data_IF_989502976360
#
_entry.id   IF_989502976360
#
_cell.length_a   1.000
_cell.length_b   1.000
_cell.length_c   1.000
_cell.angle_alpha   90.00
_cell.angle_beta   90.00
_cell.angle_gamma   90.00
#
_symmetry.space_group_name_H-M   'P 1'
#
loop_
_entity.id
_entity.type
_entity.pdbx_description
1 polymer ?
#
# COMPACT_ATOMS: atom_id res chain seq x y z
N UNK A 1 -4.64 28.55 -3.16
CA UNK A 1 -4.39 26.92 -3.20
C UNK A 1 -3.02 26.60 -2.21
N UNK A 2 -2.98 26.42 -0.80
CA UNK A 2 -2.23 26.10 -0.28
C UNK A 2 -1.62 24.86 -0.64
N UNK A 3 -0.15 24.78 -1.19
CA UNK A 3 0.46 23.26 -0.98
C UNK A 3 1.28 22.83 0.37
N UNK A 4 0.45 21.51 0.66
CA UNK A 4 1.13 21.06 1.56
C UNK A 4 2.59 20.62 1.45
N UNK A 5 3.17 21.05 2.15
CA UNK A 5 4.85 20.73 2.32
C UNK A 5 5.15 20.05 3.70
N UNK A 6 4.65 18.44 3.16
CA UNK A 6 5.52 17.26 4.64
C UNK A 6 6.50 17.25 4.24
N UNK A 7 7.30 17.49 5.54
CA UNK A 7 9.06 16.94 6.15
C UNK A 7 9.26 16.39 6.65
N UNK A 8 9.84 15.12 6.11
CA UNK A 8 10.12 13.63 6.64
C UNK A 8 11.03 13.90 7.35
N UNK A 9 11.17 14.10 8.70
CA UNK A 9 12.32 13.78 9.38
C UNK A 9 12.11 11.93 9.91
N UNK A 10 13.09 11.62 9.50
CA UNK A 10 13.25 9.76 9.68
C UNK A 10 13.12 9.92 11.08
N UNK A 11 12.06 9.82 11.74
CA UNK A 11 11.63 9.31 13.09
C UNK A 11 12.32 7.28 13.18
N UNK A 12 13.12 6.95 14.22
CA UNK A 12 13.84 5.47 14.24
C UNK A 12 12.29 5.14 15.78
N UNK A 13 11.23 4.72 15.48
CA UNK A 13 10.57 4.43 16.69
C UNK A 13 11.05 3.12 16.86
N UNK A 14 11.42 2.95 18.68
CA UNK A 14 11.57 1.59 19.04
C UNK A 14 11.11 1.18 19.00
N UNK A 15 11.05 -0.13 18.31
CA UNK A 15 10.47 -1.48 17.82
C UNK A 15 9.72 -2.35 19.53
N UNK A 16 9.52 -1.66 20.27
CA UNK A 16 9.51 -2.16 22.09
C UNK A 16 8.09 -2.19 22.24
N UNK A 17 7.30 -1.49 21.77
CA UNK A 17 5.82 -1.06 22.39
C UNK A 17 4.71 -1.73 22.34
N UNK A 18 4.44 -2.49 21.02
CA UNK A 18 3.08 -3.37 21.42
C UNK A 18 3.83 -4.69 21.36
N UNK A 19 4.10 -5.23 22.61
CA UNK A 19 4.42 -7.00 22.84
C UNK A 19 2.84 -7.01 24.02
N UNK A 20 1.89 -7.68 23.48
CA UNK A 20 0.60 -8.11 23.88
C UNK A 20 0.90 -9.40 23.55
N UNK A 21 1.07 -10.35 25.11
CA UNK A 21 1.28 -11.28 25.53
C UNK A 21 -0.19 -12.06 24.68
N UNK A 22 0.27 -13.26 24.14
CA UNK A 22 -0.87 -14.16 23.43
C UNK A 22 -0.09 -15.65 24.41
N UNK A 23 -1.09 -16.63 25.22
CA UNK A 23 -0.64 -17.79 26.06
C UNK A 23 -1.31 -18.56 25.14
N UNK A 24 -0.73 -19.95 24.97
CA UNK A 24 -0.79 -20.97 24.25
C UNK A 24 -1.29 -21.91 24.67
N UNK A 25 -3.21 -21.94 24.17
CA UNK A 25 -4.02 -23.40 24.80
C UNK A 25 -3.56 -24.41 23.85
N UNK A 26 -3.35 -25.35 25.25
CA UNK A 26 -3.45 -26.59 24.40
C UNK A 26 -4.54 -27.45 24.61
N UNK A 27 -4.90 -28.13 23.31
CA UNK A 27 -6.45 -28.95 22.93
C UNK A 27 -6.38 -30.18 22.27
N UNK A 28 -6.24 -31.49 22.94
CA UNK A 28 -6.02 -32.33 22.29
C UNK A 28 -7.66 -32.43 21.62
N UNK A 29 -7.21 -33.24 20.34
CA UNK A 29 -8.29 -34.20 19.70
C UNK A 29 -8.50 -34.75 18.46
N UNK A 30 -8.18 -36.26 17.87
CA UNK A 30 -7.79 -36.99 16.47
C UNK A 30 -9.53 -36.97 15.86
N UNK A 31 -10.18 -36.74 15.20
CA UNK A 31 -11.14 -36.77 14.25
C UNK A 31 -11.08 -37.01 12.94
N UNK A 32 -10.86 -37.98 12.14
CA UNK A 32 -11.04 -38.71 10.70
C UNK A 32 -12.19 -38.55 10.33
N UNK A 33 -12.22 -37.48 10.00
CA UNK A 33 -13.30 -36.75 8.99
C UNK A 33 -13.31 -36.45 7.38
N UNK A 34 -13.80 -37.64 6.50
CA UNK A 34 -13.56 -37.47 5.46
C UNK A 34 -14.29 -36.31 4.38
N UNK A 35 -13.81 -35.22 4.30
CA UNK A 35 -14.66 -34.13 4.10
C UNK A 35 -14.12 -34.01 2.61
N UNK A 36 -15.19 -33.38 2.24
CA UNK A 36 -15.88 -33.00 0.52
C UNK A 36 -14.10 -32.31 0.26
N UNK A 37 -13.98 -32.90 -0.87
CA UNK A 37 -12.16 -31.94 -1.69
C UNK A 37 -13.89 -31.01 -2.39
N UNK A 38 -13.49 -29.79 -1.55
CA UNK A 38 -13.99 -28.73 -2.60
C UNK A 38 -13.07 -28.56 -3.69
N UNK A 39 -14.08 -29.39 -4.99
CA UNK A 39 -13.74 -28.43 -6.17
C UNK A 39 -13.59 -26.69 -6.04
N UNK A 40 -12.38 -26.39 -5.94
CA UNK A 40 -12.27 -25.01 -6.54
C UNK A 40 -12.66 -25.21 -7.66
N UNK A 41 -14.01 -24.13 -8.17
CA UNK A 41 -13.91 -23.91 -9.39
C UNK A 41 -13.03 -23.33 -10.11
N UNK A 42 -11.91 -23.75 -10.55
CA UNK A 42 -10.32 -23.60 -11.25
C UNK A 42 -10.82 -22.93 -12.85
N UNK A 43 -12.35 -22.11 -12.44
CA UNK A 43 -11.97 -21.30 -14.01
C UNK A 43 -10.83 -19.97 -13.62
N UNK A 44 -9.67 -20.18 -13.94
CA UNK A 44 -8.97 -19.63 -13.54
C UNK A 44 -8.82 -18.75 -14.56
N UNK A 45 -9.69 -18.48 -15.39
CA UNK A 45 -8.96 -18.01 -16.39
C UNK A 45 -10.21 -16.28 -16.09
N UNK A 46 -9.72 -15.43 -15.54
CA UNK A 46 -9.50 -13.80 -15.61
C UNK A 46 -9.41 -13.39 -16.97
N UNK A 47 -10.22 -14.19 -17.90
CA UNK A 47 -9.94 -14.15 -19.53
C UNK A 47 -10.70 -12.51 -19.73
N UNK A 48 -10.42 -12.12 -20.92
CA UNK A 48 -10.94 -11.26 -21.79
C UNK A 48 -12.09 -10.03 -21.31
N UNK A 49 -12.16 -9.93 -20.21
CA UNK A 49 -12.97 -8.87 -19.38
C UNK A 49 -12.56 -7.60 -19.92
N UNK A 50 -12.92 -6.95 -20.76
CA UNK A 50 -12.66 -5.21 -21.29
C UNK A 50 -13.10 -4.82 -19.80
N UNK A 51 -12.00 -4.23 -18.64
CA UNK A 51 -12.00 -3.05 -17.70
C UNK A 51 -11.54 -1.88 -18.07
N UNK A 52 -12.11 -0.69 -17.79
CA UNK A 52 -11.89 0.60 -17.75
C UNK A 52 -10.89 1.15 -17.02
N UNK A 53 -10.71 0.25 -15.96
CA UNK A 53 -9.71 0.58 -14.57
C UNK A 53 -8.98 -0.63 -14.06
N UNK A 54 -7.73 -0.79 -13.64
CA UNK A 54 -7.26 -1.53 -12.34
C UNK A 54 -7.35 -0.76 -11.12
N UNK A 55 -7.89 -2.06 -10.36
CA UNK A 55 -7.50 -1.46 -9.17
C UNK A 55 -6.13 -2.05 -8.16
N UNK A 56 -4.84 -1.61 -8.07
CA UNK A 56 -3.46 -2.21 -7.91
C UNK A 56 -3.74 -2.16 -5.80
N UNK A 57 -4.55 -3.12 -5.56
CA UNK A 57 -4.23 -3.21 -3.86
C UNK A 57 -3.98 -4.40 -3.37
N UNK A 58 -3.13 -5.12 -4.29
CA UNK A 58 -2.35 -6.38 -4.23
C UNK A 58 -1.12 -6.17 -2.57
N UNK A 59 -0.66 -5.54 -2.49
CA UNK A 59 0.71 -5.34 -1.75
C UNK A 59 0.24 -3.63 -1.31
N UNK A 60 0.55 -3.08 0.38
CA UNK A 60 0.61 -1.84 0.53
C UNK A 60 2.35 -1.68 1.51
N UNK A 61 2.01 -0.70 2.20
CA UNK A 61 3.44 -0.29 3.08
C UNK A 61 4.39 -1.23 3.72
N UNK A 62 3.30 -2.60 4.49
CA UNK A 62 3.71 -3.33 5.12
C UNK A 62 4.71 -4.56 4.27
N UNK A 63 4.60 -4.93 3.12
CA UNK A 63 5.47 -5.48 2.54
C UNK A 63 7.21 -5.26 2.67
N UNK A 64 7.69 -6.45 3.18
CA UNK A 64 8.94 -6.12 3.56
C UNK A 64 9.89 -7.33 3.04
N UNK A 65 9.00 -8.04 1.81
CA UNK A 65 10.06 -8.93 1.13
C UNK A 65 9.03 -9.09 -0.66
N UNK A 66 9.98 -10.19 -1.34
CA UNK A 66 9.01 -10.21 -2.38
C UNK A 66 7.63 -10.60 -2.58
N UNK A 67 6.57 -10.77 -2.92
CA UNK A 67 5.45 -10.79 -3.32
C UNK A 67 5.59 -12.42 -4.01
N UNK A 68 4.21 -12.77 -2.48
CA UNK A 68 3.97 -14.30 -3.03
C UNK A 68 3.29 -14.88 -4.49
N UNK A 69 4.23 -15.73 -4.97
CA UNK A 69 3.65 -16.40 -6.12
C UNK A 69 1.81 -16.04 -6.86
N UNK A 70 0.85 -15.87 -6.14
CA UNK A 70 0.04 -15.77 -6.50
C UNK A 70 -0.57 -14.50 -6.52
N UNK A 71 0.30 -13.17 -5.39
CA UNK A 71 0.57 -11.76 -5.90
C UNK A 71 1.20 -11.20 -6.92
N UNK A 72 2.09 -11.78 -7.56
CA UNK A 72 3.36 -12.11 -7.99
C UNK A 72 2.29 -12.06 -9.53
N UNK A 73 1.15 -13.67 -9.58
CA UNK A 73 0.27 -13.73 -10.90
C UNK A 73 -0.42 -12.82 -11.33
N UNK A 74 -1.41 -12.01 -10.35
CA UNK A 74 -1.56 -10.75 -9.94
C UNK A 74 -1.72 -9.48 -10.51
N UNK A 75 -0.37 -8.99 -10.54
CA UNK A 75 0.00 -8.68 -10.60
C UNK A 75 0.55 -8.35 -12.73
N UNK A 76 0.55 -9.52 -12.50
CA UNK A 76 1.38 -9.71 -14.52
C UNK A 76 -0.15 -9.93 -14.78
N UNK A 77 -1.44 -10.06 -14.62
CA UNK A 77 -2.49 -9.53 -15.08
C UNK A 77 -2.68 -8.26 -14.93
N UNK A 78 -2.39 -7.57 -13.95
CA UNK A 78 -2.77 -6.08 -14.30
C UNK A 78 -2.35 -5.41 -15.44
N UNK A 79 -0.43 -5.44 -15.53
CA UNK A 79 0.30 -4.91 -16.33
C UNK A 79 -0.14 -5.39 -17.65
N UNK A 80 -1.04 -6.78 -18.14
CA UNK A 80 -1.51 -7.32 -19.53
C UNK A 80 -2.48 -6.97 -19.49
N UNK A 81 -3.74 -5.87 -18.67
CA UNK A 81 -5.03 -5.08 -19.15
C UNK A 81 -4.62 -4.33 -20.15
N UNK A 82 -5.43 -3.54 -20.86
CA UNK A 82 -5.39 -3.02 -22.20
C UNK A 82 -5.92 -1.46 -21.09
N UNK A 83 -5.97 -1.55 -19.90
CA UNK A 83 -6.74 -0.27 -18.83
C UNK A 83 -5.50 0.41 -18.21
N UNK A 84 -5.97 1.33 -17.46
CA UNK A 84 -5.06 2.15 -16.53
C UNK A 84 -4.73 1.33 -15.24
N UNK A 85 -3.84 1.68 -14.32
CA UNK A 85 -3.80 1.37 -13.03
C UNK A 85 -3.78 2.09 -12.32
N UNK A 86 -4.81 2.45 -10.89
CA UNK A 86 -4.01 3.30 -9.78
C UNK A 86 -3.92 2.20 -9.00
N UNK A 87 -2.49 2.84 -8.35
CA UNK A 87 -2.52 2.00 -7.19
C UNK A 87 -2.70 2.51 -5.62
N UNK A 88 -3.23 1.56 -4.86
CA UNK A 88 -3.65 2.14 -3.38
C UNK A 88 -2.80 1.97 -2.53
N UNK A 89 -2.21 2.69 -1.87
CA UNK A 89 -1.04 3.41 -0.46
C UNK A 89 0.59 2.98 -1.43
N UNK A 90 0.41 1.86 -2.31
CA UNK A 90 1.84 1.60 -3.05
C UNK A 90 1.41 0.75 -4.73
N UNK A 91 2.71 0.95 -5.49
CA UNK A 91 2.37 -0.26 -6.39
C UNK A 91 2.92 -1.62 -5.63
N UNK A 92 1.85 -2.41 -6.19
CA UNK A 92 2.54 -3.61 -5.59
C UNK A 92 3.96 -3.88 -6.21
N UNK A 93 4.34 -4.74 -5.23
CA UNK A 93 5.57 -5.09 -5.11
C UNK A 93 6.82 -4.41 -5.36
N UNK A 94 6.60 -3.39 -4.69
CA UNK A 94 7.54 -2.10 -4.25
C UNK A 94 7.53 -2.13 -3.16
N UNK A 95 9.61 -1.53 -2.60
CA UNK A 95 9.51 -1.38 -1.53
C UNK A 95 9.26 -0.23 -0.68
N UNK A 96 8.56 0.23 0.14
CA UNK A 96 8.07 1.72 0.47
C UNK A 96 8.64 2.52 1.24
N UNK A 97 10.18 1.59 1.63
CA UNK A 97 11.12 3.06 1.87
C UNK A 97 12.36 3.84 1.00
N UNK A 98 12.42 2.54 -0.22
CA UNK A 98 13.16 2.84 -1.21
C UNK A 98 12.80 3.06 -2.54
N UNK A 99 11.42 2.60 -2.92
CA UNK A 99 11.33 2.87 -3.94
C UNK A 99 11.18 1.76 -5.34
N UNK A 100 12.01 0.65 -4.49
CA UNK A 100 12.67 -0.22 -5.49
C UNK A 100 11.64 -1.32 -5.51
N UNK A 101 11.59 -1.81 -7.06
CA UNK A 101 10.62 -2.89 -6.01
C UNK A 101 11.60 -4.23 -6.56
N UNK A 102 11.24 -5.72 -5.63
CA UNK A 102 11.62 -6.73 -4.92
C UNK A 102 12.30 -7.55 -6.31
N UNK A 103 11.46 -7.42 -7.21
CA UNK A 103 11.42 -8.06 -8.10
C UNK A 103 11.24 -7.25 -9.91
N UNK A 104 12.51 -6.68 -10.32
CA UNK A 104 12.70 -5.73 -11.19
C UNK A 104 12.13 -6.46 -12.33
N UNK A 105 11.39 -7.81 -12.65
CA UNK A 105 10.53 -8.53 -14.24
C UNK A 105 9.43 -8.15 -13.34
N UNK A 106 8.92 -7.93 -12.12
CA UNK A 106 7.64 -7.99 -11.60
C UNK A 106 7.22 -6.41 -11.32
N UNK A 107 6.98 -5.71 -12.07
CA UNK A 107 6.66 -4.20 -11.84
C UNK A 107 5.22 -3.51 -12.19
N UNK A 108 4.45 -2.67 -11.33
CA UNK A 108 3.38 -2.19 -11.14
C UNK A 108 3.60 -0.62 -12.43
N UNK A 109 2.50 -0.25 -13.20
CA UNK A 109 3.08 0.80 -13.51
C UNK A 109 1.94 1.34 -13.29
N UNK A 110 1.32 2.17 -12.46
CA UNK A 110 0.21 3.07 -12.04
C UNK A 110 0.45 4.90 -13.26
N UNK A 111 -0.91 4.63 -12.92
CA UNK A 111 -1.46 5.92 -13.88
C UNK A 111 -1.50 7.05 -12.54
N UNK A 112 -1.85 6.42 -11.65
CA UNK A 112 -2.85 7.14 -10.34
C UNK A 112 -1.76 6.73 -9.43
N UNK A 113 -1.74 7.38 -8.10
CA UNK A 113 -1.38 6.85 -6.41
C UNK A 113 -2.10 7.10 -5.92
N UNK A 114 -2.36 6.47 -4.98
CA UNK A 114 -3.28 6.64 -3.20
C UNK A 114 -2.70 6.50 -2.46
N UNK A 115 -2.01 7.17 -1.73
CA UNK A 115 -1.20 7.11 -0.50
C UNK A 115 -2.10 7.31 0.87
N UNK A 116 -2.00 6.26 1.67
CA UNK A 116 -3.10 6.38 3.01
C UNK A 116 -2.76 7.13 4.24
N UNK A 117 -3.15 7.82 4.66
CA UNK A 117 -2.74 8.71 5.73
C UNK A 117 -1.54 9.23 5.62
N UNK A 118 -0.43 8.81 5.23
CA UNK A 118 0.87 10.20 4.50
C UNK A 118 1.35 9.31 3.58
N UNK A 119 1.91 9.96 2.72
CA UNK A 119 3.03 9.36 1.60
C UNK A 119 4.51 8.59 2.21
N UNK A 120 4.97 7.56 1.90
CA UNK A 120 6.08 6.83 2.48
C UNK A 120 7.39 7.50 1.25
N UNK A 121 8.81 7.52 1.67
CA UNK A 121 9.38 7.58 1.22
C UNK A 121 9.84 7.46 -0.21
N UNK A 122 9.52 6.01 -0.91
CA UNK A 122 9.84 5.42 -1.70
C UNK A 122 8.92 5.78 -3.17
N UNK A 123 7.69 6.65 -2.56
CA UNK A 123 6.70 7.52 -3.54
C UNK A 123 7.40 8.10 -4.18
N UNK A 124 8.41 8.95 -4.27
CA UNK A 124 9.09 10.21 -4.41
C UNK A 124 9.89 9.60 -6.46
N UNK A 125 10.03 8.65 -5.92
CA UNK A 125 11.17 7.99 -7.03
C UNK A 125 10.03 7.20 -8.30
N UNK A 126 8.66 7.04 -7.84
CA UNK A 126 7.71 6.42 -8.60
C UNK A 126 7.36 7.47 -10.04
N UNK A 127 7.38 6.97 -11.20
CA UNK A 127 6.54 7.93 -12.17
C UNK A 127 5.41 7.74 -12.34
N UNK A 128 4.29 8.62 -12.06
CA UNK A 128 2.96 8.63 -12.34
C UNK A 128 2.19 9.85 -12.80
N UNK A 129 0.95 10.19 -13.41
CA UNK A 129 0.63 11.41 -13.86
C UNK A 129 0.11 12.22 -12.32
N UNK A 130 -0.44 11.12 -11.24
CA UNK A 130 -0.72 12.18 -10.21
C UNK A 130 -0.58 11.34 -9.00
N UNK A 131 -0.55 12.39 -8.08
CA UNK A 131 -0.81 11.33 -6.76
C UNK A 131 -1.70 11.87 -5.87
N UNK A 132 -2.67 11.22 -5.15
CA UNK A 132 -3.38 11.83 -3.80
C UNK A 132 -3.02 10.69 -2.56
N UNK A 133 -3.52 11.81 -1.57
CA UNK A 133 -3.37 11.17 -0.25
C UNK A 133 -4.68 11.05 -0.01
N UNK A 134 -5.23 10.42 0.62
CA UNK A 134 -6.42 9.91 1.65
C UNK A 134 -6.04 9.98 2.97
N UNK A 135 -7.35 10.41 3.85
CA UNK A 135 -7.71 10.80 4.55
C UNK A 135 -8.06 9.20 5.18
N UNK A 136 -7.64 8.65 6.07
CA UNK A 136 -8.07 7.37 6.70
C UNK A 136 -8.31 7.17 8.48
N UNK A 137 -8.52 8.53 8.82
CA UNK A 137 -9.25 8.90 10.18
C UNK A 137 -8.31 8.81 11.56
N UNK A 138 -6.38 8.89 11.05
CA UNK A 138 -5.73 8.93 12.01
C UNK A 138 -5.84 10.22 12.29
N UNK A 139 -6.23 10.26 13.94
CA UNK A 139 -6.32 11.09 14.69
C UNK A 139 -4.94 11.94 14.86
N UNK A 140 -4.70 13.88 14.75
CA UNK A 140 -3.76 14.65 14.81
C UNK A 140 -2.59 14.12 15.62
N UNK A 141 -3.11 13.75 16.86
CA UNK A 141 -2.42 13.73 18.14
C UNK A 141 -1.26 12.59 17.70
N UNK A 142 -1.54 11.60 16.87
CA UNK A 142 -0.78 10.70 16.41
C UNK A 142 0.84 10.85 15.28
N UNK A 143 0.20 11.75 14.74
CA UNK A 143 1.23 12.59 13.86
C UNK A 143 2.03 13.13 14.99
N UNK A 144 1.35 14.38 15.70
CA UNK A 144 2.22 14.75 16.87
C UNK A 144 2.89 14.35 17.88
N UNK A 145 2.78 12.96 18.18
CA UNK A 145 3.63 11.89 19.13
C UNK A 145 3.89 11.22 18.37
N UNK A 146 4.03 11.25 17.20
CA UNK A 146 5.43 10.30 16.02
C UNK A 146 6.26 11.50 15.61
N UNK A 147 6.31 12.81 15.95
CA UNK A 147 7.41 13.69 15.69
C UNK A 147 7.06 14.32 14.69
N UNK A 148 5.19 14.49 13.57
CA UNK A 148 5.13 14.72 12.20
C UNK A 148 4.68 16.10 12.05
N UNK A 149 5.56 16.95 11.56
CA UNK A 149 5.57 18.32 11.62
C UNK A 149 4.38 18.76 10.21
N UNK A 150 3.35 19.35 10.55
CA UNK A 150 2.84 20.03 9.20
C UNK A 150 1.31 19.27 8.69
N UNK A 151 1.46 18.48 9.62
CA UNK A 151 -0.14 17.00 9.69
C UNK A 151 -1.07 17.77 10.35
N UNK A 152 -2.35 18.34 9.99
CA UNK A 152 -3.11 18.50 11.15
C UNK A 152 -4.48 18.78 10.41
N UNK A 153 -6.05 18.32 11.40
CA UNK A 153 -7.15 18.49 10.74
C UNK A 153 -7.55 19.08 9.67
N UNK A 154 -6.05 20.35 9.32
CA UNK A 154 -7.31 21.11 8.02
C UNK A 154 -6.35 20.52 6.95
N UNK A 155 -5.34 19.34 6.79
CA UNK A 155 -4.37 18.83 6.00
C UNK A 155 -5.66 18.46 4.19
N UNK A 156 -6.42 18.06 5.22
CA UNK A 156 -8.31 17.05 3.85
C UNK A 156 -8.76 18.77 3.82
N UNK A 157 -9.31 19.75 4.53
CA UNK A 157 -10.07 20.94 4.32
C UNK A 157 -11.58 19.78 4.87
N UNK A 158 -12.70 19.84 3.70
CA UNK A 158 -13.74 19.30 4.10
C UNK A 158 -13.94 18.27 2.70
N UNK A 159 -12.70 17.88 2.54
CA UNK A 159 -12.28 16.96 1.42
C UNK A 159 -11.87 15.34 2.01
N UNK A 160 -11.66 14.50 1.40
CA UNK A 160 -11.13 13.49 1.83
C UNK A 160 -9.93 12.36 0.99
N UNK A 161 -10.17 13.41 -0.06
CA UNK A 161 -9.01 12.64 -1.01
C UNK A 161 -8.15 14.18 -1.68
N UNK A 162 -7.12 14.33 -1.34
CA UNK A 162 -6.58 15.32 -1.86
C UNK A 162 -5.61 14.94 -3.01
N UNK A 163 -4.97 15.98 -3.95
CA UNK A 163 -3.82 15.86 -4.61
C UNK A 163 -2.58 16.38 -3.94
N UNK A 164 -1.31 15.57 -3.99
CA UNK A 164 -0.32 15.94 -3.53
C UNK A 164 1.02 15.89 -4.38
N UNK A 165 1.98 16.59 -3.78
CA UNK A 165 3.37 17.06 -4.70
C UNK A 165 4.53 16.10 -3.65
N UNK A 166 5.10 15.15 -3.91
CA UNK A 166 6.24 14.96 -3.20
C UNK A 166 7.80 15.77 -3.74
N UNK A 167 8.01 16.74 -2.66
CA UNK A 167 9.28 17.22 -2.81
C UNK A 167 10.64 16.65 -2.34
N UNK A 168 11.80 16.58 -2.74
CA UNK A 168 12.83 15.71 -2.45
C UNK A 168 13.21 17.09 -1.44
N UNK A 169 14.05 17.08 -0.13
CA UNK A 169 14.23 17.89 0.95
C UNK A 169 15.55 18.74 0.52
N UNK A 170 16.01 18.98 -0.41
CA UNK A 170 17.19 19.63 -1.00
C UNK A 170 16.79 21.10 -2.18
N UNK A 171 15.58 20.93 -2.22
CA UNK A 171 15.20 21.93 -3.33
C UNK A 171 14.30 23.08 -2.84
N UNK A 172 15.17 23.83 -1.85
CA UNK A 172 15.00 25.03 -1.05
C UNK A 172 16.02 25.91 -0.84
#
# INVERSE_FOLDING_TARGET
MSQLHVHYRRVRLPLNQFATSHSPNKGRGRGRGRGRQRDRDTDNSLGDVAVDLVVDGICGIELDAAPSDLATELMDWAETCDANVISIDLPSGMNGDTGEYYDPSKIITPRWIVALGLPVGGLRSTECEARFLADIGIPAAAFENAGIDGYSVQTFGDKYVIPITLTNSNEQ
#
